data_IF_672408275721
#
_entry.id   IF_672408275721
#
_cell.length_a   1.000
_cell.length_b   1.000
_cell.length_c   1.000
_cell.angle_alpha   90.00
_cell.angle_beta   90.00
_cell.angle_gamma   90.00
#
_symmetry.space_group_name_H-M   'P 1'
#
loop_
_entity.id
_entity.type
_entity.pdbx_description
1 polymer ?
#
# COMPACT_ATOMS: atom_id res chain seq x y z
N UNK A 1 3.20 -22.75 18.39
CA UNK A 1 2.60 -21.56 18.06
C UNK A 1 3.82 -20.69 17.30
N UNK A 2 3.56 -20.60 15.63
CA UNK A 2 4.98 -19.83 14.95
C UNK A 2 4.21 -18.52 15.64
N UNK A 3 5.23 -17.20 15.55
CA UNK A 3 4.95 -16.03 16.02
C UNK A 3 4.50 -15.79 14.50
N UNK A 4 3.43 -14.85 14.22
CA UNK A 4 3.06 -13.92 12.89
C UNK A 4 3.98 -12.87 12.56
N UNK A 5 4.82 -13.29 11.33
CA UNK A 5 5.65 -12.21 10.48
C UNK A 5 5.09 -10.90 10.02
N UNK A 6 5.37 -9.66 10.59
CA UNK A 6 4.92 -8.84 9.52
C UNK A 6 6.21 -8.21 8.31
N UNK A 7 5.71 -7.95 7.65
CA UNK A 7 6.88 -7.37 6.34
C UNK A 7 5.94 -6.29 6.00
N UNK A 8 6.33 -4.87 6.01
CA UNK A 8 5.81 -3.60 5.49
C UNK A 8 6.20 -3.06 4.43
N UNK A 9 5.42 -3.01 3.43
CA UNK A 9 6.15 -2.40 1.75
C UNK A 9 5.52 -0.92 1.70
N UNK A 10 6.48 0.33 2.48
CA UNK A 10 5.36 1.86 2.22
C UNK A 10 6.24 1.70 0.32
N UNK A 11 5.84 3.34 0.36
CA UNK A 11 5.63 4.00 -0.70
C UNK A 11 5.07 4.54 -1.42
N UNK A 12 5.02 5.72 -2.52
CA UNK A 12 4.11 6.44 -3.16
C UNK A 12 3.09 5.79 -4.18
N UNK A 13 2.49 6.12 -4.51
CA UNK A 13 2.07 5.61 -5.84
C UNK A 13 2.16 5.45 -7.41
N UNK A 14 2.29 3.85 -7.61
CA UNK A 14 2.81 3.37 -8.58
C UNK A 14 4.49 3.37 -8.48
N UNK A 15 4.57 3.05 -7.27
CA UNK A 15 6.23 2.48 -7.48
C UNK A 15 6.57 0.96 -7.29
N UNK A 16 6.05 0.23 -7.76
CA UNK A 16 5.52 -1.14 -7.54
C UNK A 16 5.58 -2.04 -5.79
N UNK A 17 5.85 -1.22 -5.37
CA UNK A 17 5.72 -1.66 -3.98
C UNK A 17 4.14 -2.99 -4.05
N UNK A 18 2.92 -2.32 -4.61
CA UNK A 18 2.17 -3.98 -4.05
C UNK A 18 2.04 -5.10 -5.02
N UNK A 19 3.04 -4.61 -6.23
CA UNK A 19 3.81 -5.92 -7.71
C UNK A 19 4.39 -6.54 -6.23
N UNK A 20 5.46 -5.68 -5.44
CA UNK A 20 6.54 -6.71 -4.74
C UNK A 20 6.11 -7.62 -3.46
N UNK A 21 5.11 -6.90 -2.87
CA UNK A 21 4.28 -6.89 -1.76
C UNK A 21 3.32 -8.54 -2.31
N UNK A 22 2.72 -8.59 -3.38
CA UNK A 22 2.22 -9.72 -3.10
C UNK A 22 3.26 -10.93 -3.85
N UNK A 23 4.37 -10.85 -4.97
CA UNK A 23 5.43 -11.92 -4.93
C UNK A 23 6.22 -12.17 -3.52
N UNK A 24 6.12 -10.83 -2.65
CA UNK A 24 6.66 -11.45 -1.40
C UNK A 24 6.14 -12.45 -0.06
N UNK A 25 4.55 -11.97 -0.53
CA UNK A 25 3.44 -13.19 0.04
C UNK A 25 3.36 -14.34 -0.74
N UNK A 26 3.11 -14.15 -1.63
CA UNK A 26 3.45 -15.65 -2.45
C UNK A 26 4.71 -16.30 -2.20
N UNK A 27 6.18 -15.91 -1.98
CA UNK A 27 7.43 -16.46 -1.78
C UNK A 27 7.67 -16.79 -0.60
N UNK A 28 6.95 -16.34 0.58
CA UNK A 28 7.33 -16.82 1.77
C UNK A 28 5.86 -17.55 2.47
N UNK A 29 5.13 -17.69 1.98
CA UNK A 29 3.54 -18.51 1.96
C UNK A 29 3.45 -17.32 3.03
N UNK A 30 3.38 -15.93 2.95
CA UNK A 30 2.41 -14.93 3.82
C UNK A 30 1.22 -14.29 3.16
N UNK A 31 -0.14 -14.03 3.85
CA UNK A 31 -1.01 -13.63 3.31
C UNK A 31 -0.55 -12.03 2.76
N UNK A 32 -1.42 -10.85 2.28
CA UNK A 32 -1.39 -10.31 1.28
C UNK A 32 -2.30 -9.28 2.04
N UNK A 33 -1.83 -8.25 1.94
CA UNK A 33 -2.89 -6.67 2.25
C UNK A 33 -2.94 -5.55 1.57
N UNK A 34 -3.19 -5.03 0.50
CA UNK A 34 -3.30 -4.05 -0.21
C UNK A 34 -4.01 -2.86 1.02
N UNK A 35 -3.13 -1.90 1.73
CA UNK A 35 -4.29 -1.49 2.93
C UNK A 35 -4.77 -0.06 1.95
N UNK A 36 -4.20 -0.01 0.82
CA UNK A 36 -4.77 0.86 -0.09
C UNK A 36 -6.50 0.96 -0.84
N UNK A 37 -6.70 -0.25 -0.44
CA UNK A 37 -8.17 -0.88 -1.26
C UNK A 37 -9.29 -0.92 0.31
N UNK A 38 -8.77 -1.10 1.57
CA UNK A 38 -9.43 -0.57 2.56
C UNK A 38 -10.15 1.02 2.64
N UNK A 39 -9.00 2.21 2.63
CA UNK A 39 -9.35 3.70 1.90
C UNK A 39 -10.18 4.13 1.18
N UNK A 40 -9.73 2.87 -0.18
CA UNK A 40 -10.87 3.32 -1.37
C UNK A 40 -12.17 2.95 -0.83
N UNK A 41 -12.56 1.57 -0.45
CA UNK A 41 -13.53 1.35 -0.31
C UNK A 41 -14.22 2.54 0.84
N UNK A 42 -13.59 2.77 1.90
CA UNK A 42 -14.14 3.90 2.99
C UNK A 42 -14.47 5.50 1.56
N UNK A 43 -13.33 5.09 1.09
CA UNK A 43 -13.91 6.70 0.25
C UNK A 43 -15.02 6.21 -0.51
N UNK A 44 -15.41 5.54 -1.72
CA UNK A 44 -15.95 5.17 -2.24
C UNK A 44 -17.95 5.14 -1.39
N UNK A 45 -17.97 4.62 -0.36
CA UNK A 45 -18.72 5.50 0.69
C UNK A 45 -19.02 5.85 0.98
N UNK A 46 -18.00 6.86 1.41
CA UNK A 46 -18.35 8.40 1.97
C UNK A 46 -18.55 9.07 0.58
N UNK A 47 -18.13 9.16 -0.74
CA UNK A 47 -18.48 9.63 -1.93
C UNK A 47 -20.00 9.47 -2.11
N UNK A 48 -20.90 8.25 -1.53
CA UNK A 48 -22.01 8.06 -1.82
C UNK A 48 -22.68 8.37 -0.78
N UNK A 49 -22.45 9.43 0.42
CA UNK A 49 -23.38 10.16 1.36
C UNK A 49 -22.65 9.66 2.73
N UNK A 50 -21.89 8.43 3.25
CA UNK A 50 -21.72 8.18 4.47
C UNK A 50 -20.90 8.10 5.06
N UNK A 51 -21.33 8.78 6.42
CA UNK A 51 -20.66 9.13 7.18
C UNK A 51 -18.70 8.32 6.92
N UNK A 52 -17.89 8.68 6.93
CA UNK A 52 -16.55 8.46 6.50
C UNK A 52 -15.93 7.30 7.77
N UNK A 53 -15.99 7.83 8.71
CA UNK A 53 -15.88 7.27 10.21
C UNK A 53 -16.39 5.76 10.39
N UNK A 54 -18.35 5.83 9.79
CA UNK A 54 -18.77 4.10 10.40
C UNK A 54 -18.88 4.10 8.91
N UNK A 55 -18.47 4.09 8.18
CA UNK A 55 -17.78 3.27 6.90
C UNK A 55 -16.40 2.40 7.10
N UNK A 56 -15.86 3.18 7.30
CA UNK A 56 -14.76 2.61 8.38
C UNK A 56 -14.60 1.03 9.29
N UNK A 57 -15.35 1.92 10.72
CA UNK A 57 -15.90 1.01 11.58
C UNK A 57 -16.52 -0.36 11.10
N UNK A 58 -17.47 0.01 10.07
CA UNK A 58 -18.45 -1.28 9.41
C UNK A 58 -17.45 -1.94 8.06
N UNK A 59 -16.55 -1.38 7.90
CA UNK A 59 -15.57 -2.15 6.49
C UNK A 59 -15.84 -3.95 6.75
N UNK A 60 -15.93 -4.69 5.82
CA UNK A 60 -15.68 -5.60 5.62
C UNK A 60 -14.70 -6.40 4.58
N UNK A 61 -14.37 -7.40 4.46
CA UNK A 61 -13.04 -7.82 3.36
C UNK A 61 -13.72 -7.94 2.33
N UNK A 62 -14.89 -7.81 2.52
CA UNK A 62 -15.91 -8.44 1.54
C UNK A 62 -16.04 -7.34 -0.03
N UNK A 63 -15.75 -6.12 0.77
CA UNK A 63 -16.25 -4.84 0.30
C UNK A 63 -14.77 -4.41 -0.27
N UNK A 64 -13.95 -5.45 -0.29
CA UNK A 64 -12.27 -4.73 -1.03
C UNK A 64 -12.52 -5.85 -2.73
N UNK A 65 -13.40 -6.59 -2.81
CA UNK A 65 -13.40 -7.05 -4.14
C UNK A 65 -14.19 -6.16 -5.16
N UNK A 66 -14.45 -5.41 -5.10
CA UNK A 66 -15.16 -4.72 -6.07
C UNK A 66 -14.16 -3.94 -7.40
N UNK A 67 -15.23 -3.56 -8.67
CA UNK A 67 -13.90 -3.08 -9.69
C UNK A 67 -13.67 -1.71 -10.00
N UNK A 68 -14.42 -1.10 -9.39
CA UNK A 68 -14.72 0.63 -9.02
C UNK A 68 -13.34 0.74 -8.14
N UNK A 69 -12.90 -0.08 -7.19
CA UNK A 69 -12.09 0.27 -6.25
C UNK A 69 -10.82 0.43 -6.78
N UNK A 70 -9.96 0.16 -8.19
CA UNK A 70 -9.02 0.17 -8.85
C UNK A 70 -9.12 1.17 -9.94
N UNK A 71 -9.86 2.35 -9.95
CA UNK A 71 -9.99 3.45 -10.99
C UNK A 71 -9.44 4.82 -10.16
N UNK A 72 -9.17 5.73 -10.81
CA UNK A 72 -8.68 6.86 -10.48
C UNK A 72 -9.54 7.68 -9.26
N UNK A 73 -11.06 7.65 -9.91
CA UNK A 73 -12.09 8.34 -8.33
C UNK A 73 -11.74 7.42 -7.01
N UNK A 74 -12.10 6.22 -7.15
CA UNK A 74 -11.31 5.84 -5.83
C UNK A 74 -9.93 5.99 -4.98
N UNK A 75 -8.94 6.06 -6.12
CA UNK A 75 -8.19 6.71 -5.61
C UNK A 75 -7.88 7.92 -4.99
N UNK A 76 -8.50 8.63 -5.67
CA UNK A 76 -8.25 10.68 -4.86
C UNK A 76 -9.34 10.25 -3.53
N UNK A 77 -10.37 9.90 -3.87
CA UNK A 77 -11.44 9.34 -2.62
C UNK A 77 -10.70 8.74 -1.26
N UNK A 78 -10.26 7.73 -1.90
CA UNK A 78 -9.41 7.13 -0.62
C UNK A 78 -8.00 7.74 -0.31
N UNK A 79 -7.62 8.68 -0.72
CA UNK A 79 -6.76 9.42 0.04
C UNK A 79 -7.14 10.69 0.75
N UNK A 80 -8.32 11.31 0.35
CA UNK A 80 -8.97 12.14 0.84
C UNK A 80 -9.20 11.78 2.69
N UNK A 81 -9.97 10.48 2.17
CA UNK A 81 -10.43 9.64 3.87
C UNK A 81 -9.21 9.26 4.28
N UNK A 82 -8.25 9.54 3.56
CA UNK A 82 -6.89 8.80 4.34
C UNK A 82 -6.16 10.10 5.46
N UNK A 83 -6.57 10.94 5.11
CA UNK A 83 -6.58 12.47 6.05
C UNK A 83 -7.46 12.31 7.23
N UNK A 84 -8.35 11.81 7.74
CA UNK A 84 -8.95 11.74 8.75
C UNK A 84 -8.72 11.22 9.51
N UNK A 85 -8.34 11.43 10.43
CA UNK A 85 -7.65 10.77 12.24
C UNK A 85 -8.56 10.07 12.43
N UNK A 86 -9.62 9.98 12.55
CA UNK A 86 -10.45 8.62 13.10
C UNK A 86 -10.89 7.10 12.48
N UNK A 87 -10.87 7.54 11.04
CA UNK A 87 -10.76 6.80 9.86
C UNK A 87 -9.51 5.99 9.96
N UNK A 88 -8.21 6.49 10.10
CA UNK A 88 -7.13 5.90 10.05
C UNK A 88 -7.32 5.17 11.24
N UNK A 89 -7.71 5.04 12.67
CA UNK A 89 -7.48 4.56 13.79
C UNK A 89 -8.72 3.39 13.30
N UNK A 90 -9.85 3.46 13.04
CA UNK A 90 -10.45 2.07 12.36
C UNK A 90 -10.11 1.08 11.74
N UNK A 91 -9.27 1.76 10.52
CA UNK A 91 -9.12 1.31 9.66
C UNK A 91 -7.55 0.10 10.21
N UNK A 92 -6.36 0.67 11.08
CA UNK A 92 -5.43 0.33 11.91
C UNK A 92 -5.82 -0.92 12.71
N UNK A 93 -7.28 -0.92 13.37
CA UNK A 93 -7.67 -2.01 13.70
C UNK A 93 -7.52 -3.15 13.06
N UNK A 94 -8.40 -3.05 11.66
CA UNK A 94 -8.82 -3.75 10.32
C UNK A 94 -7.43 -4.68 10.55
N UNK A 95 -6.10 -3.98 10.17
CA UNK A 95 -4.67 -4.02 9.84
C UNK A 95 -3.88 -4.97 10.88
N UNK A 96 -4.27 -4.56 11.83
CA UNK A 96 -3.84 -5.18 12.80
C UNK A 96 -4.28 -7.03 13.26
N UNK A 97 -5.58 -6.80 13.27
CA UNK A 97 -6.47 -8.45 12.86
C UNK A 97 -6.18 -8.94 12.00
N UNK A 98 -5.81 -8.64 10.97
CA UNK A 98 -5.34 -9.20 9.97
C UNK A 98 -4.14 -9.92 9.84
N UNK A 99 -2.97 -9.14 10.75
CA UNK A 99 -1.57 -9.15 10.54
C UNK A 99 -1.65 -10.43 11.45
N UNK A 100 -2.48 -10.31 12.13
CA UNK A 100 -2.31 -11.16 13.80
C UNK A 100 -2.57 -12.72 13.00
N UNK A 101 -3.37 -12.79 12.14
CA UNK A 101 -3.67 -14.56 11.61
C UNK A 101 -2.53 -14.96 11.22
N UNK A 102 -1.85 -16.22 11.65
CA UNK A 102 -1.19 -17.53 10.76
C UNK A 102 -0.94 -17.21 9.38
N UNK A 103 0.02 -17.32 8.77
CA UNK A 103 1.46 -17.06 9.33
C UNK A 103 1.97 -15.66 9.37
N UNK A 104 1.06 -14.85 8.90
CA UNK A 104 1.59 -13.45 9.34
C UNK A 104 1.45 -12.86 8.02
N UNK A 105 1.49 -11.41 7.48
CA UNK A 105 1.46 -10.93 6.33
C UNK A 105 2.00 -10.23 5.70
N UNK A 106 2.15 -9.44 4.68
CA UNK A 106 2.99 -8.62 4.13
C UNK A 106 1.94 -7.26 3.62
N UNK A 107 2.29 -6.10 4.30
CA UNK A 107 0.78 -4.87 3.89
C UNK A 107 2.06 -4.25 3.55
N UNK A 108 0.91 -3.42 1.98
CA UNK A 108 1.79 -2.73 1.38
C UNK A 108 0.68 -0.95 1.59
N UNK A 109 1.21 0.02 1.65
CA UNK A 109 0.53 1.29 2.15
C UNK A 109 1.94 2.09 2.20
N UNK A 110 1.12 3.14 3.25
CA UNK A 110 2.29 4.57 3.00
C UNK A 110 2.96 4.54 4.48
N UNK A 111 2.21 4.24 5.65
CA UNK A 111 2.79 4.28 6.51
C UNK A 111 2.82 2.78 7.74
N UNK A 112 2.91 1.70 6.73
CA UNK A 112 3.37 0.34 7.70
C UNK A 112 4.18 0.54 8.49
N UNK A 113 5.39 0.80 8.04
CA UNK A 113 6.31 0.52 8.92
C UNK A 113 6.77 1.86 9.97
N UNK A 114 6.14 3.15 9.76
CA UNK A 114 5.93 4.11 10.71
C UNK A 114 5.02 4.59 11.48
N UNK A 115 4.08 3.93 11.27
CA UNK A 115 2.59 3.91 12.22
C UNK A 115 1.91 3.06 12.56
N UNK A 116 1.59 1.86 11.46
CA UNK A 116 0.43 0.58 11.63
C UNK A 116 1.53 -0.53 12.61
N UNK A 117 2.79 -0.75 11.53
CA UNK A 117 3.50 -1.65 12.27
C UNK A 117 4.79 -1.01 12.76
N UNK A 118 4.98 -0.50 13.50
CA UNK A 118 6.47 0.25 13.72
C UNK A 118 7.58 -1.09 13.81
N UNK A 119 7.04 -1.75 14.98
CA UNK A 119 8.20 -3.02 15.38
C UNK A 119 8.13 -4.12 14.18
N UNK A 120 7.53 -4.01 12.76
CA UNK A 120 7.60 -4.65 12.05
C UNK A 120 9.40 -5.25 11.73
N UNK A 121 9.79 -6.34 11.83
CA UNK A 121 11.10 -6.70 11.70
C UNK A 121 12.04 -6.64 10.04
N UNK A 122 10.65 -6.57 9.20
CA UNK A 122 11.81 -6.09 7.52
C UNK A 122 10.30 -4.92 7.49
N UNK A 123 11.07 -3.92 6.94
CA UNK A 123 10.64 -2.24 6.22
C UNK A 123 10.85 -2.31 4.74
N UNK A 124 10.31 -2.08 3.83
CA UNK A 124 10.55 -1.38 2.59
C UNK A 124 9.98 0.21 2.60
N UNK A 125 10.93 0.61 1.72
CA UNK A 125 10.10 1.99 1.04
C UNK A 125 10.48 1.92 -0.31
N UNK A 126 9.42 1.73 -1.28
CA UNK A 126 10.32 1.49 -2.71
C UNK A 126 9.82 2.88 -3.14
N UNK A 127 10.53 3.62 -3.66
CA UNK A 127 10.36 5.03 -4.37
C UNK A 127 10.74 4.60 -5.91
N UNK A 128 10.35 5.99 -6.59
CA UNK A 128 10.39 6.07 -8.29
C UNK A 128 10.19 7.41 -8.67
N UNK A 129 10.71 7.93 -9.71
CA UNK A 129 10.23 9.34 -9.89
C UNK A 129 9.19 9.69 -10.61
N UNK A 130 8.66 10.78 -10.54
CA UNK A 130 6.99 10.62 -10.36
C UNK A 130 6.98 10.62 -12.07
N UNK A 131 7.54 10.44 -12.93
CA UNK A 131 7.16 10.15 -14.28
C UNK A 131 7.16 9.44 -14.98
N UNK A 132 8.10 8.16 -14.44
CA UNK A 132 8.33 7.16 -14.03
C UNK A 132 6.89 6.42 -13.74
N UNK A 133 6.42 6.59 -12.74
CA UNK A 133 5.12 5.96 -11.87
C UNK A 133 3.90 6.50 -12.49
N UNK A 134 4.01 8.10 -13.04
CA UNK A 134 2.82 8.50 -13.94
C UNK A 134 2.54 7.59 -15.36
N UNK A 135 3.91 7.26 -15.92
CA UNK A 135 3.89 6.71 -16.94
C UNK A 135 3.48 4.80 -17.03
N UNK A 136 3.75 4.61 -15.69
CA UNK A 136 3.48 3.24 -15.19
C UNK A 136 2.08 2.59 -14.86
N UNK A 137 1.31 4.70 -14.16
CA UNK A 137 -0.25 4.19 -13.85
C UNK A 137 -0.84 4.47 -15.38
N UNK A 138 -0.20 5.59 -16.17
CA UNK A 138 -1.05 5.66 -17.31
C UNK A 138 -1.60 4.58 -18.25
N UNK A 139 -0.37 3.82 -18.34
CA UNK A 139 -0.26 2.24 -18.85
C UNK A 139 -1.05 1.34 -18.37
N UNK A 140 -1.32 1.12 -16.93
CA UNK A 140 -2.01 0.28 -16.33
C UNK A 140 -3.72 0.39 -16.72
N UNK A 141 -3.94 2.26 -16.53
CA UNK A 141 -5.31 2.27 -16.91
C UNK A 141 -5.47 2.33 -18.54
N UNK A 142 -4.94 2.58 -19.37
CA UNK A 142 -5.19 2.09 -20.76
C UNK A 142 -5.34 0.76 -20.95
N UNK A 143 -4.25 -0.17 -20.01
CA UNK A 143 -4.36 -1.94 -20.38
C UNK A 143 -5.58 -2.31 -19.15
N UNK A 144 -6.29 -1.51 -18.79
CA UNK A 144 -7.81 -2.10 -18.27
C UNK A 144 -8.73 -1.27 -19.16
N UNK A 145 -8.73 -1.25 -20.40
CA UNK A 145 -9.53 -0.34 -21.26
C UNK A 145 -9.90 1.23 -21.15
N UNK A 146 -9.63 1.51 -19.95
CA UNK A 146 -9.93 2.72 -19.04
C UNK A 146 -9.31 4.01 -20.20
N UNK A 147 -10.22 5.15 -20.43
CA UNK A 147 -9.37 6.26 -21.55
C UNK A 147 -8.28 6.88 -19.99
N UNK A 148 -7.34 7.12 -20.78
CA UNK A 148 -6.33 8.04 -19.78
C UNK A 148 -5.35 9.06 -20.61
N UNK A 149 -5.23 10.06 -19.98
CA UNK A 149 -4.53 11.44 -20.44
C UNK A 149 -3.18 11.55 -19.51
N UNK A 150 -1.76 11.02 -20.27
CA UNK A 150 -0.51 11.03 -19.47
C UNK A 150 -0.46 12.95 -18.32
N UNK A 151 -0.51 13.82 -19.05
CA UNK A 151 -0.43 14.83 -18.33
C UNK A 151 -1.50 14.98 -17.10
N UNK A 152 -2.68 14.62 -17.35
CA UNK A 152 -3.99 14.30 -16.50
C UNK A 152 -3.08 13.53 -14.87
N UNK A 153 -2.88 12.46 -15.58
CA UNK A 153 -2.20 11.26 -14.61
C UNK A 153 -1.45 11.80 -13.65
N UNK A 154 -0.22 12.64 -14.47
CA UNK A 154 0.78 13.44 -13.94
C UNK A 154 0.27 14.30 -12.83
N UNK A 155 -0.72 14.86 -13.31
CA UNK A 155 -0.85 16.39 -12.38
C UNK A 155 -1.67 15.51 -11.32
N UNK A 156 -2.50 14.32 -11.36
CA UNK A 156 -3.43 13.84 -10.25
C UNK A 156 -2.34 12.90 -9.33
N UNK A 157 -1.22 12.66 -9.70
CA UNK A 157 -0.34 11.97 -8.71
C UNK A 157 0.74 12.80 -7.69
N UNK A 158 1.31 14.20 -9.03
CA UNK A 158 1.58 15.38 -8.27
C UNK A 158 1.35 15.63 -6.93
N UNK A 159 -0.01 15.98 -7.11
CA UNK A 159 -1.14 16.69 -5.95
C UNK A 159 -1.52 15.50 -4.83
N UNK A 160 -1.60 13.73 -5.07
CA UNK A 160 -1.81 12.65 -4.63
C UNK A 160 -0.80 12.99 -3.59
N UNK A 161 0.75 12.93 -4.15
CA UNK A 161 2.18 12.88 -3.41
C UNK A 161 2.18 14.16 -2.16
N UNK A 162 1.51 15.03 -2.72
CA UNK A 162 1.47 16.19 -1.89
C UNK A 162 0.86 16.00 -0.74
N UNK A 163 0.00 15.65 -0.95
CA UNK A 163 -1.26 15.03 0.28
C UNK A 163 -0.74 13.98 0.76
N UNK A 164 -0.42 13.05 0.58
CA UNK A 164 0.65 12.28 1.01
C UNK A 164 1.88 12.56 2.17
N UNK A 165 1.94 12.97 1.46
CA UNK A 165 3.32 13.57 1.90
C UNK A 165 3.42 14.89 3.31
N UNK A 166 2.03 15.48 3.00
CA UNK A 166 1.24 17.04 3.78
C UNK A 166 1.22 16.56 5.05
N UNK A 167 0.65 15.29 4.90
CA UNK A 167 -0.37 14.95 6.12
C UNK A 167 0.26 15.38 7.40
N UNK A 168 -0.44 15.77 8.73
CA UNK A 168 0.43 16.19 10.04
C UNK A 168 0.04 15.01 10.81
N UNK A 169 -1.16 13.54 10.05
CA UNK A 169 -0.43 12.37 10.75
C UNK A 169 -0.59 11.58 10.36
N UNK A 170 0.92 10.24 10.05
CA UNK A 170 1.15 10.13 8.80
C UNK A 170 1.36 9.92 7.75
N UNK A 171 2.70 10.63 7.52
CA UNK A 171 2.87 11.28 7.00
C UNK A 171 3.44 10.17 5.85
N UNK A 172 3.70 10.41 4.66
CA UNK A 172 4.07 9.56 3.39
C UNK A 172 5.67 9.83 3.49
N UNK A 173 6.33 8.82 4.04
CA UNK A 173 7.95 9.09 4.54
C UNK A 173 8.58 7.53 4.81
N UNK A 174 10.09 7.13 4.76
CA UNK A 174 10.55 6.19 4.59
C UNK A 174 10.63 6.14 6.35
N UNK A 175 10.44 4.87 7.23
CA UNK A 175 11.01 4.61 8.57
C UNK A 175 12.47 4.75 8.41
N UNK A 176 12.91 5.06 9.75
CA UNK A 176 13.96 4.86 9.87
C UNK A 176 14.94 3.47 9.46
N UNK A 177 14.71 2.49 10.14
CA UNK A 177 14.88 0.81 9.49
C UNK A 177 14.44 0.83 8.03
N UNK A 178 13.84 1.18 7.24
CA UNK A 178 13.64 0.80 5.62
C UNK A 178 14.75 0.72 5.04
N UNK A 179 14.77 -0.35 4.36
CA UNK A 179 15.21 -0.64 3.34
C UNK A 179 14.98 0.21 2.01
N UNK A 180 15.10 1.47 1.58
CA UNK A 180 14.82 2.06 0.26
C UNK A 180 15.37 1.40 -1.10
N UNK A 181 14.40 1.27 -1.46
CA UNK A 181 14.76 0.52 -2.72
C UNK A 181 14.24 1.52 -4.26
N UNK A 182 14.94 2.54 -4.96
CA UNK A 182 14.54 3.37 -6.13
C UNK A 182 14.07 2.53 -6.51
N UNK A 183 12.70 2.27 -7.70
CA UNK A 183 12.55 1.04 -8.69
C UNK A 183 12.46 2.00 -9.99
N UNK A 184 13.05 3.44 -9.80
CA UNK A 184 12.67 3.65 -11.37
C UNK A 184 13.77 3.69 -12.54
N UNK A 185 14.40 2.73 -12.71
CA UNK A 185 15.55 1.86 -13.68
C UNK A 185 15.38 0.44 -13.52
N UNK A 186 14.64 -0.01 -12.17
CA UNK A 186 14.83 -1.49 -11.88
C UNK A 186 13.57 -1.85 -12.88
N UNK A 187 13.45 -3.31 -13.07
CA UNK A 187 12.50 -3.87 -13.10
C UNK A 187 11.88 -5.09 -12.25
N UNK A 188 11.06 -5.58 -12.21
CA UNK A 188 9.85 -6.05 -10.68
C UNK A 188 10.88 -7.03 -10.70
N UNK A 189 11.73 -7.82 -11.05
CA UNK A 189 12.57 -8.79 -10.61
C UNK A 189 13.59 -8.75 -9.93
N UNK A 190 14.24 -7.54 -10.49
CA UNK A 190 15.45 -7.42 -9.79
C UNK A 190 15.09 -6.22 -8.04
N UNK A 191 14.22 -5.57 -8.21
CA UNK A 191 13.43 -5.04 -7.14
C UNK A 191 13.29 -5.83 -5.89
N UNK A 192 12.63 -7.83 -7.02
CA UNK A 192 12.52 -8.80 -6.02
C UNK A 192 13.20 -9.35 -5.80
N UNK A 193 14.66 -9.24 -5.93
CA UNK A 193 15.89 -10.29 -5.56
C UNK A 193 16.55 -9.46 -4.74
N UNK A 194 16.19 -7.97 -4.88
CA UNK A 194 17.33 -7.29 -3.50
C UNK A 194 16.16 -7.19 -2.32
N UNK A 195 14.76 -7.06 -2.68
CA UNK A 195 14.26 -7.54 -1.14
C UNK A 195 14.32 -8.81 -0.53
N UNK A 196 13.95 -9.93 -1.30
CA UNK A 196 14.07 -11.21 -0.71
C UNK A 196 15.98 -11.07 -0.22
N UNK A 197 17.15 -10.77 -0.64
CA UNK A 197 18.23 -11.08 -0.53
C UNK A 197 18.14 -10.05 1.11
N UNK A 198 17.47 -9.32 1.37
CA UNK A 198 17.23 -8.60 2.57
C UNK A 198 16.63 -8.96 3.86
N UNK A 199 15.28 -9.88 3.09
CA UNK A 199 14.54 -10.95 4.00
C UNK A 199 15.67 -11.30 4.34
N UNK A 200 15.81 -12.57 3.82
CA UNK A 200 16.83 -13.81 4.07
C UNK A 200 18.08 -13.04 5.20
N UNK A 201 18.62 -11.96 5.08
CA UNK A 201 19.79 -12.10 5.90
C UNK A 201 18.95 -11.53 7.30
N UNK A 202 17.98 -10.61 7.35
CA UNK A 202 16.82 -10.64 9.09
C UNK A 202 16.39 -11.20 9.55
N UNK A 203 15.59 -11.92 8.86
CA UNK A 203 14.98 -13.05 9.08
C UNK A 203 15.66 -14.45 8.47
N UNK A 204 16.79 -15.08 9.04
CA UNK A 204 17.14 -16.14 8.03
C UNK A 204 16.52 -17.62 8.25
N UNK A 205 15.05 -17.69 8.96
CA UNK A 205 14.65 -18.80 9.39
C UNK A 205 13.22 -18.67 8.91
N UNK A 206 13.06 -17.63 8.20
CA UNK A 206 11.17 -17.27 7.62
C UNK A 206 11.77 -18.67 6.08
N UNK A 207 10.56 -19.50 6.68
CA UNK A 207 9.86 -20.51 5.42
C UNK A 207 9.80 -19.76 4.06
N UNK A 208 10.12 -20.41 3.04
CA UNK A 208 9.39 -20.01 1.66
C UNK A 208 8.14 -21.06 1.46
N UNK A 209 7.55 -20.71 1.12
CA UNK A 209 6.33 -21.26 0.60
C UNK A 209 6.14 -22.39 -0.50
#
# INVERSE_FOLDING_TARGET
MGESVVIAVDGPAASGKGTLARRLAAHYGLRHLDTGLLYRAVGIKAAAGQDPVQAAEMLEFSDLTGPDLRGDGAAQAGSKVAAIPAVRAALRGVQHRFAAEPPGAVLDGRDIGTVVFPDAPVKFYIDARLEDRARRRHRELLGRGQKSIYSRVLQDMKERDARDRGRTVAPLIPAKDALVIDSSKLDADAVFRQAVAHIDRVLPNLARG
#
